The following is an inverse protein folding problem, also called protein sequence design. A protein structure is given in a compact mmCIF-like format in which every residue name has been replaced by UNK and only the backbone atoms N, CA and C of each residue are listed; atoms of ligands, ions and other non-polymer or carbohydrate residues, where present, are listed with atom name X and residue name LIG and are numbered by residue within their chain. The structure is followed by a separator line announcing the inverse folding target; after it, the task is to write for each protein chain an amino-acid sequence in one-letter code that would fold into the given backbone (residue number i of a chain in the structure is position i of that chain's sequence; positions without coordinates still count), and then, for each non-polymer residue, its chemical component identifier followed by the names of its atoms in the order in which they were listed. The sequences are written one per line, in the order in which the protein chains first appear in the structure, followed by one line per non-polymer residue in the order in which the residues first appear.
data_IF_505076782705
#
_entry.id   IF_505076782705
#
_cell.length_a   1.000
_cell.length_b   1.000
_cell.length_c   1.000
_cell.angle_alpha   90.00
_cell.angle_beta   90.00
_cell.angle_gamma   90.00
#
_symmetry.space_group_name_H-M   'P 1'
#
loop_
_entity.id
_entity.type
_entity.pdbx_description
1 polymer ?
#
# COMPACT_ATOMS: atom_id res chain seq x y z
N UNK A 1 2.75 5.50 7.34
CA UNK A 1 2.73 6.55 7.39
C UNK A 1 1.94 7.30 8.43
N UNK A 2 2.39 7.48 9.73
CA UNK A 2 1.51 7.65 10.57
C UNK A 2 1.99 9.15 10.63
N UNK A 3 3.08 10.03 10.09
CA UNK A 3 2.84 11.04 10.35
C UNK A 3 2.43 11.64 9.07
N UNK A 4 2.11 11.22 8.31
CA UNK A 4 1.50 12.23 6.92
C UNK A 4 -0.14 12.41 7.36
N UNK A 5 -0.12 13.19 7.68
CA UNK A 5 -1.86 13.42 8.06
C UNK A 5 -2.90 14.08 7.04
N UNK A 6 -3.33 13.73 5.97
CA UNK A 6 -4.05 14.39 4.96
C UNK A 6 -5.51 13.73 4.69
N UNK A 7 -6.19 14.56 3.86
CA UNK A 7 -7.22 13.83 3.46
C UNK A 7 -7.44 13.11 2.69
N UNK A 8 -6.03 12.67 2.11
CA UNK A 8 -5.93 11.99 1.08
C UNK A 8 -5.40 10.79 1.19
N UNK A 9 -4.82 10.69 2.44
CA UNK A 9 -3.70 9.79 3.19
C UNK A 9 -4.58 8.94 4.30
N UNK A 10 -4.66 7.48 3.84
CA UNK A 10 -5.16 6.36 4.83
C UNK A 10 -4.74 6.31 6.37
N UNK A 11 -5.53 6.44 7.07
CA UNK A 11 -4.96 6.56 8.23
C UNK A 11 -4.12 5.27 8.75
N UNK A 12 -3.07 5.84 9.65
CA UNK A 12 -2.23 4.58 10.13
C UNK A 12 -1.29 5.00 11.38
N UNK A 13 -1.02 4.15 11.98
CA UNK A 13 -0.72 4.07 13.52
C UNK A 13 0.32 2.97 13.65
N UNK A 14 1.26 3.43 14.71
CA UNK A 14 2.11 2.38 15.10
C UNK A 14 1.40 1.30 15.68
N UNK A 15 1.83 0.24 15.88
CA UNK A 15 0.92 -0.94 16.95
C UNK A 15 0.81 -0.92 18.28
N UNK A 16 1.94 0.11 18.59
CA UNK A 16 2.04 0.31 20.60
C UNK A 16 1.39 1.70 20.56
N UNK A 17 0.61 2.64 19.54
CA UNK A 17 0.09 3.47 19.36
C UNK A 17 -1.38 3.09 18.90
N UNK A 18 -1.68 1.94 18.67
CA UNK A 18 -3.46 1.69 17.80
C UNK A 18 -4.10 1.77 19.10
N UNK A 19 -4.59 2.43 18.37
CA UNK A 19 -6.54 3.25 19.62
C UNK A 19 -7.28 2.20 20.03
N UNK A 20 -7.80 1.93 20.85
CA UNK A 20 -8.54 1.42 21.60
C UNK A 20 -10.23 0.76 20.82
N UNK A 21 -10.88 2.27 20.33
CA UNK A 21 -11.84 2.53 19.88
C UNK A 21 -11.80 1.76 18.08
N UNK A 22 -10.81 1.48 17.60
CA UNK A 22 -10.74 1.25 16.76
C UNK A 22 -10.63 -0.28 16.20
N UNK A 23 -11.71 -0.97 14.57
CA UNK A 23 -11.30 -1.94 14.85
C UNK A 23 -10.52 -2.85 14.27
N UNK A 24 -9.69 -3.48 14.39
CA UNK A 24 -8.37 -3.79 14.03
C UNK A 24 -8.38 -4.65 12.46
N UNK A 25 -9.79 -4.93 12.02
CA UNK A 25 -10.10 -6.04 10.94
C UNK A 25 -10.23 -5.17 9.83
N UNK A 26 -10.48 -3.87 10.55
CA UNK A 26 -10.39 -2.83 9.05
C UNK A 26 -8.91 -2.25 8.91
N UNK A 27 -7.48 -2.88 9.54
CA UNK A 27 -6.03 -2.76 8.94
C UNK A 27 -5.44 -3.93 8.69
N UNK A 28 -4.35 -3.34 7.87
CA UNK A 28 -3.16 -4.31 7.96
C UNK A 28 -2.08 -3.86 8.59
N UNK A 29 -1.68 -4.69 9.59
CA UNK A 29 -0.35 -4.75 9.98
C UNK A 29 0.70 -5.32 8.99
N UNK A 30 1.86 -4.35 9.20
CA UNK A 30 2.71 -4.12 8.14
C UNK A 30 3.80 -4.10 9.11
N UNK A 31 5.25 -4.75 9.24
CA UNK A 31 6.50 -4.37 9.75
C UNK A 31 7.48 -3.32 9.34
N UNK A 32 8.36 -2.23 9.72
CA UNK A 32 8.20 -0.82 8.72
C UNK A 32 10.04 -1.19 8.40
N UNK A 33 10.36 -2.37 8.36
CA UNK A 33 11.90 -2.69 7.83
C UNK A 33 11.72 -4.20 7.12
N UNK A 34 10.60 -4.11 6.30
CA UNK A 34 10.68 -5.94 5.61
C UNK A 34 10.76 -5.01 4.05
N UNK A 35 10.93 -6.23 3.38
CA UNK A 35 11.59 -6.65 1.78
C UNK A 35 10.01 -6.99 1.12
N UNK A 36 9.81 -6.52 -0.16
CA UNK A 36 8.77 -7.46 -0.59
C UNK A 36 7.19 -7.23 -0.50
N UNK A 37 7.00 -6.90 0.88
CA UNK A 37 5.95 -7.29 1.59
C UNK A 37 5.76 -8.37 2.34
N UNK A 38 6.97 -9.04 2.37
CA UNK A 38 6.94 -10.29 3.95
C UNK A 38 6.66 -9.95 4.84
N UNK A 39 6.03 -10.63 5.90
CA UNK A 39 5.90 -10.16 6.88
C UNK A 39 4.66 -9.23 7.14
N UNK A 40 3.66 -8.61 5.86
CA UNK A 40 2.15 -8.14 5.87
C UNK A 40 1.20 -8.86 6.49
N UNK A 41 0.47 -9.12 7.36
CA UNK A 41 -0.32 -9.85 7.77
C UNK A 41 -1.82 -8.80 7.43
N UNK A 42 -2.43 -9.33 6.83
CA UNK A 42 -3.91 -9.17 6.40
C UNK A 42 -5.17 -8.98 7.06
N UNK A 43 -5.19 -10.16 8.06
CA UNK A 43 -6.14 -10.18 9.13
C UNK A 43 -5.45 -10.04 10.67
N UNK A 44 -4.94 -8.90 10.83
CA UNK A 44 -4.38 -9.00 12.13
C UNK A 44 -5.76 -8.76 13.15
N UNK A 45 -5.42 -9.80 14.22
CA UNK A 45 -6.26 -9.51 15.56
C UNK A 45 -5.58 -8.64 17.07
N UNK A 46 -6.61 -8.46 17.58
CA UNK A 46 -5.92 -7.59 19.23
C UNK A 46 -4.73 -8.55 19.43
N UNK A 47 -5.02 -9.97 19.60
CA UNK A 47 -4.29 -10.83 20.48
C UNK A 47 -2.54 -11.22 19.38
N UNK A 48 -2.60 -11.06 18.51
CA UNK A 48 -1.24 -11.12 17.55
C UNK A 48 -0.74 -9.57 17.68
N UNK A 49 -1.16 -8.28 17.66
CA UNK A 49 -0.97 -7.60 17.77
C UNK A 49 -0.05 -6.53 19.24
N UNK A 50 -1.01 -7.57 20.64
CA UNK A 50 -0.03 -7.42 21.98
C UNK A 50 0.77 -8.37 22.25
N UNK A 51 1.09 -9.38 21.14
CA UNK A 51 1.94 -10.87 21.08
C UNK A 51 3.36 -10.42 20.09
N UNK A 52 3.58 -8.95 19.78
CA UNK A 52 4.46 -8.44 19.43
C UNK A 52 5.87 -8.15 20.14
N UNK A 53 6.52 -8.62 20.06
CA UNK A 53 8.11 -8.73 20.50
C UNK A 53 8.48 -7.05 20.87
N UNK A 54 8.38 -6.38 19.39
CA UNK A 54 8.76 -4.81 19.13
C UNK A 54 7.89 -3.89 18.19
N UNK A 55 6.48 -3.53 19.11
CA UNK A 55 5.16 -3.11 18.50
C UNK A 55 5.77 -1.78 17.53
N UNK A 56 6.30 -0.88 17.96
CA UNK A 56 7.16 0.95 16.97
C UNK A 56 7.55 -0.15 16.04
N UNK A 57 8.14 -1.27 15.96
CA UNK A 57 8.88 -1.41 14.45
C UNK A 57 7.71 -2.07 13.74
N UNK A 58 6.78 -2.28 13.97
CA UNK A 58 5.22 -1.81 13.34
C UNK A 58 4.04 -1.25 12.90
N UNK A 59 3.35 -1.03 11.74
CA UNK A 59 2.31 -0.39 11.85
C UNK A 59 1.06 -1.17 11.61
N UNK A 60 0.03 -0.45 12.09
CA UNK A 60 -1.70 -0.65 11.18
C UNK A 60 -1.83 0.22 10.24
N UNK A 61 -2.29 -0.10 9.22
CA UNK A 61 -2.82 1.09 8.05
C UNK A 61 -3.97 0.57 7.95
N UNK A 62 -5.05 1.31 7.80
CA UNK A 62 -6.41 1.15 6.98
C UNK A 62 -6.86 0.22 5.91
N UNK A 63 -7.11 -0.61 5.48
CA UNK A 63 -7.28 -1.14 4.68
C UNK A 63 -8.25 0.23 3.61
N UNK A 64 -7.55 -0.32 2.47
CA UNK A 64 -7.65 0.85 1.34
C UNK A 64 -8.39 -0.25 -0.07
N UNK A 65 -9.28 -0.11 -0.47
CA UNK A 65 -10.39 -0.62 -1.73
C UNK A 65 -9.42 -0.15 -2.94
N UNK A 66 -8.60 -0.95 -3.84
CA UNK A 66 -8.10 -0.38 -4.93
C UNK A 66 -9.52 -0.30 -5.73
N UNK A 67 -9.67 0.45 -6.13
CA UNK A 67 -10.77 0.36 -8.19
C UNK A 67 -10.21 0.03 -8.77
N UNK A 68 -10.74 -1.14 -9.15
CA UNK A 68 -10.80 -2.18 -10.34
C UNK A 68 -11.68 -1.51 -11.81
N UNK A 69 -10.41 -0.30 -12.44
CA UNK A 69 -10.55 0.21 -13.04
C UNK A 69 -10.27 -0.19 -14.79
N UNK A 70 -8.78 -0.79 -14.66
CA UNK A 70 -8.63 -0.78 -15.90
C UNK A 70 -9.40 -2.01 -16.71
N UNK A 71 -9.54 -1.53 -18.03
CA UNK A 71 -10.08 -2.48 -18.92
C UNK A 71 -9.18 -3.90 -19.20
N UNK A 72 -9.75 -5.11 -19.25
CA UNK A 72 -9.25 -6.26 -19.83
C UNK A 72 -9.47 -7.08 -20.70
N UNK A 73 -9.13 -7.51 -21.34
CA UNK A 73 -9.91 -8.35 -22.72
C UNK A 73 -10.45 -9.46 -21.80
N UNK A 74 -10.24 -10.11 -20.81
CA UNK A 74 -10.63 -11.65 -20.01
C UNK A 74 -12.10 -11.27 -19.48
N UNK A 75 -12.12 -9.79 -19.32
CA UNK A 75 -13.85 -9.14 -18.40
C UNK A 75 -13.17 -8.43 -17.37
N UNK A 76 -12.62 -9.08 -16.29
CA UNK A 76 -12.13 -8.69 -14.79
C UNK A 76 -11.68 -7.64 -15.27
N UNK A 77 -11.71 -6.35 -14.50
CA UNK A 77 -10.78 -4.96 -14.62
C UNK A 77 -9.35 -5.15 -13.71
N UNK A 78 -8.99 -4.97 -13.79
CA UNK A 78 -7.50 -4.61 -13.45
C UNK A 78 -7.31 -3.63 -12.20
N UNK A 79 -6.96 -3.64 -11.40
CA UNK A 79 -6.46 -2.39 -10.14
C UNK A 79 -5.08 -2.03 -10.77
N UNK A 80 -4.38 -0.63 -10.19
CA UNK A 80 -3.82 -0.03 -10.64
C UNK A 80 -3.12 0.94 -9.58
N UNK A 81 -1.98 0.86 -8.71
CA UNK A 81 -1.28 1.30 -7.71
C UNK A 81 -0.45 2.50 -8.83
N UNK A 82 -0.24 3.83 -9.05
CA UNK A 82 1.08 4.69 -9.53
C UNK A 82 2.00 5.60 -8.01
N UNK A 83 2.82 4.46 -8.60
CA UNK A 83 4.26 5.11 -7.36
C UNK A 83 4.84 6.42 -8.36
N UNK A 84 5.32 7.32 -7.14
CA UNK A 84 5.53 8.42 -7.47
C UNK A 84 6.77 8.70 -7.18
N UNK A 85 8.02 9.19 -7.58
CA UNK A 85 9.35 9.88 -7.66
C UNK A 85 9.81 10.73 -7.20
N UNK A 86 10.03 11.52 -5.83
CA UNK A 86 10.41 12.75 -6.24
C UNK A 86 11.89 13.06 -5.62
N UNK A 87 12.08 13.83 -6.37
CA UNK A 87 13.83 14.23 -5.90
C UNK A 87 13.57 15.88 -5.27
N UNK A 88 14.31 15.94 -4.17
CA UNK A 88 14.47 17.18 -3.60
C UNK A 88 15.63 18.10 -4.59
N UNK A 89 15.01 19.15 -5.33
CA UNK A 89 16.07 19.93 -5.77
C UNK A 89 16.31 21.26 -4.98
N UNK A 90 17.80 21.96 -5.57
CA UNK A 90 18.25 22.83 -5.08
C UNK A 90 17.51 24.18 -4.94
N UNK A 91 16.64 23.85 -5.60
CA UNK A 91 15.42 24.96 -5.50
C UNK A 91 14.79 25.12 -4.30
N UNK A 92 14.52 23.81 -3.65
CA UNK A 92 13.90 24.10 -2.14
C UNK A 92 12.83 22.91 -2.27
N UNK A 93 12.03 22.33 -3.09
CA UNK A 93 10.85 21.95 -3.35
C UNK A 93 10.91 20.83 -3.93
N UNK A 94 10.09 19.32 -3.59
CA UNK A 94 10.26 18.42 -4.45
C UNK A 94 9.41 18.30 -5.56
N UNK A 95 10.55 17.69 -7.13
CA UNK A 95 10.04 17.62 -8.17
C UNK A 95 9.72 16.24 -8.60
N UNK A 96 8.29 15.95 -9.48
CA UNK A 96 7.97 14.74 -9.97
C UNK A 96 9.10 14.30 -10.88
N UNK A 97 10.01 13.27 -10.69
CA UNK A 97 10.94 12.67 -11.49
C UNK A 97 10.34 11.47 -12.40
N UNK A 98 9.56 10.71 -12.27
CA UNK A 98 9.06 9.39 -12.55
C UNK A 98 7.88 9.09 -12.06
N UNK A 99 7.08 8.49 -12.50
CA UNK A 99 6.09 7.68 -12.17
C UNK A 99 6.04 6.20 -12.61
N UNK A 100 5.60 5.23 -11.67
CA UNK A 100 5.14 3.90 -12.11
C UNK A 100 3.76 3.19 -11.78
N UNK A 101 3.66 3.29 -12.95
CA UNK A 101 2.08 2.17 -12.35
C UNK A 101 2.52 0.82 -12.56
N UNK A 102 1.55 0.05 -11.26
CA UNK A 102 1.64 -1.38 -11.28
C UNK A 102 -0.02 -2.03 -11.30
N UNK A 103 -0.11 -2.58 -12.08
CA UNK A 103 -1.50 -3.56 -12.35
C UNK A 103 -1.32 -4.73 -11.74
N UNK A 104 -2.74 -4.90 -11.04
CA UNK A 104 -2.49 -6.59 -10.56
C UNK A 104 -4.57 -6.91 -10.58
N UNK A 105 -4.15 -8.06 -10.75
CA UNK A 105 -5.73 -8.57 -10.43
C UNK A 105 -5.59 -9.27 -9.35
N UNK A 106 -5.02 -9.31 -8.64
CA UNK A 106 -5.11 -10.05 -6.65
C UNK A 106 -5.09 -9.42 -6.02
N UNK A 107 -5.45 -9.78 -4.69
CA UNK A 107 -6.11 -9.16 -3.55
C UNK A 107 -5.06 -8.19 -3.16
N UNK A 108 -3.72 -8.59 -3.18
CA UNK A 108 -2.54 -7.96 -2.83
C UNK A 108 -1.40 -7.43 -4.17
N UNK A 109 -1.05 -6.17 -3.90
CA UNK A 109 0.15 -5.68 -5.22
C UNK A 109 0.89 -6.62 -5.20
N UNK A 110 1.69 -7.60 -5.48
CA UNK A 110 2.89 -8.32 -5.15
C UNK A 110 3.12 -9.81 -6.47
N UNK A 111 4.51 -9.80 -6.67
CA UNK A 111 4.89 -10.76 -8.22
C UNK A 111 4.33 -12.00 -7.76
N UNK A 112 4.48 -12.85 -6.42
CA UNK A 112 4.03 -14.05 -6.56
C UNK A 112 2.50 -14.34 -6.43
N UNK A 113 1.66 -12.96 -6.36
CA UNK A 113 0.07 -13.47 -7.01
C UNK A 113 -0.48 -12.80 -7.89
N UNK A 114 0.58 -12.91 -9.30
CA UNK A 114 0.27 -12.64 -10.32
C UNK A 114 0.48 -13.73 -11.30
N UNK A 115 1.50 -14.81 -10.67
CA UNK A 115 2.00 -15.75 -11.36
C UNK A 115 1.03 -16.41 -12.90
N UNK A 116 -0.32 -16.75 -12.99
CA UNK A 116 -1.09 -16.75 -14.10
C UNK A 116 -2.08 -15.89 -15.14
N UNK A 117 -1.60 -14.89 -14.82
CA UNK A 117 -2.66 -13.41 -15.07
C UNK A 117 -2.38 -12.74 -16.06
N UNK A 118 -3.21 -12.46 -16.90
CA UNK A 118 -3.08 -11.26 -17.76
C UNK A 118 -3.20 -9.87 -17.60
N UNK A 119 -2.56 -8.84 -17.73
CA UNK A 119 -2.89 -7.85 -18.02
C UNK A 119 -2.74 -7.00 -16.55
N UNK A 120 -1.16 -7.77 -15.53
CA UNK A 120 -0.76 -7.33 -14.73
C UNK A 120 0.71 -6.93 -15.37
N UNK A 121 1.46 -6.20 -14.25
CA UNK A 121 2.44 -5.77 -14.69
C UNK A 121 2.91 -4.13 -14.35
N UNK A 122 3.68 -3.70 -14.66
CA UNK A 122 4.61 -2.06 -14.79
C UNK A 122 4.64 -1.34 -15.97
N UNK A 123 4.03 -0.01 -15.81
CA UNK A 123 4.19 0.96 -17.16
C UNK A 123 4.17 2.22 -16.32
N UNK A 124 4.88 3.48 -17.64
CA UNK A 124 4.68 4.52 -16.83
C UNK A 124 3.38 5.17 -17.34
N UNK A 125 2.34 5.95 -16.46
CA UNK A 125 1.41 7.12 -16.44
C UNK A 125 1.74 7.81 -17.51
N UNK A 126 1.24 8.19 -18.71
CA UNK A 126 1.39 9.23 -19.11
C UNK A 126 -0.04 10.05 -18.96
N UNK A 127 0.30 11.45 -18.85
CA UNK A 127 -1.04 12.20 -18.86
C UNK A 127 -0.61 13.59 -19.79
N UNK A 128 -1.92 13.81 -20.23
CA UNK A 128 -1.17 15.36 -21.36
C UNK A 128 -0.81 16.25 -20.61
N UNK A 129 0.12 17.16 -21.28
CA UNK A 129 1.09 18.71 -21.31
C UNK A 129 -0.26 19.47 -20.80
#
# INVERSE_FOLDING_TARGET
MPFIKTAHTSPAFFADEFPPHEEIENYVLKPLYSFAGLGVDMEPTREKLAALKNPHQWLLQKKVDYASFVPTVDGPKSKAELRMMFIWSEQGEPVLLNNLVRMSQGKMMGVDFNKDKTWVGSSIALHDQ
#
